data_IF_367425777081
#
_entry.id   IF_367425777081
#
_cell.length_a   1.000
_cell.length_b   1.000
_cell.length_c   1.000
_cell.angle_alpha   90.00
_cell.angle_beta   90.00
_cell.angle_gamma   90.00
#
_symmetry.space_group_name_H-M   'P 1'
#
loop_
_entity.id
_entity.type
_entity.pdbx_description
1 polymer ?
#
# COMPACT_ATOMS: atom_id res chain seq x y z
N UNK A 1 -13.09 -89.78 -69.24
CA UNK A 1 -14.43 -89.13 -68.89
C UNK A 1 -14.26 -88.17 -67.81
N UNK A 2 -14.36 -86.97 -68.49
CA UNK A 2 -14.94 -86.17 -68.40
C UNK A 2 -15.53 -85.41 -67.05
N UNK A 3 -15.87 -84.12 -67.43
CA UNK A 3 -16.43 -82.73 -66.84
C UNK A 3 -16.88 -82.72 -65.67
N UNK A 4 -16.14 -81.20 -64.94
CA UNK A 4 -17.09 -80.16 -64.52
C UNK A 4 -17.16 -79.98 -63.04
N UNK A 5 -16.94 -78.64 -62.52
CA UNK A 5 -17.43 -78.12 -61.57
C UNK A 5 -17.18 -78.06 -59.70
N UNK A 6 -16.72 -77.34 -58.74
CA UNK A 6 -16.59 -75.62 -59.03
C UNK A 6 -16.38 -75.31 -58.13
N UNK A 7 -15.39 -74.07 -58.23
CA UNK A 7 -14.73 -72.81 -58.05
C UNK A 7 -15.49 -72.43 -56.37
N UNK A 8 -14.42 -71.96 -55.42
CA UNK A 8 -14.26 -71.12 -54.57
C UNK A 8 -13.22 -70.75 -53.73
N UNK A 9 -12.33 -69.57 -54.19
CA UNK A 9 -11.34 -68.43 -53.58
C UNK A 9 -12.27 -68.08 -52.82
N UNK A 10 -11.89 -67.92 -51.61
CA UNK A 10 -12.29 -66.84 -50.65
C UNK A 10 -10.94 -66.61 -49.56
N UNK A 11 -9.87 -65.86 -50.37
CA UNK A 11 -9.77 -64.13 -50.04
C UNK A 11 -9.27 -64.15 -48.55
N UNK A 12 -8.16 -64.01 -48.55
CA UNK A 12 -7.19 -62.97 -47.62
C UNK A 12 -7.56 -61.61 -46.91
N UNK A 13 -8.52 -61.92 -46.04
CA UNK A 13 -8.81 -60.24 -45.14
C UNK A 13 -7.99 -59.64 -44.44
N UNK A 14 -7.13 -58.75 -45.05
CA UNK A 14 -6.15 -57.81 -44.50
C UNK A 14 -7.38 -57.37 -43.47
N UNK A 15 -6.69 -57.81 -42.07
CA UNK A 15 -6.93 -57.10 -40.62
C UNK A 15 -6.05 -55.83 -40.59
N UNK A 16 -6.01 -54.64 -41.56
CA UNK A 16 -5.56 -53.52 -41.04
C UNK A 16 -6.34 -53.33 -39.50
N UNK A 17 -5.99 -53.15 -38.52
CA UNK A 17 -6.20 -53.16 -37.03
C UNK A 17 -6.51 -51.27 -36.68
N UNK A 18 -7.25 -51.44 -37.13
CA UNK A 18 -8.06 -49.61 -36.89
C UNK A 18 -7.75 -49.71 -35.45
N UNK A 19 -6.49 -49.04 -35.11
CA UNK A 19 -6.22 -48.64 -33.96
C UNK A 19 -7.53 -47.79 -33.02
N UNK A 20 -7.96 -48.60 -32.01
CA UNK A 20 -9.29 -47.78 -31.16
C UNK A 20 -8.73 -46.50 -30.83
N UNK A 21 -8.44 -45.25 -31.28
CA UNK A 21 -8.13 -43.95 -30.81
C UNK A 21 -9.25 -42.74 -29.55
N UNK A 22 -10.38 -44.07 -29.48
CA UNK A 22 -11.31 -43.30 -28.19
C UNK A 22 -10.59 -43.24 -26.64
N UNK A 23 -9.88 -44.32 -26.31
CA UNK A 23 -8.85 -44.08 -25.38
C UNK A 23 -8.06 -42.49 -25.58
N UNK A 24 -7.43 -42.32 -26.47
CA UNK A 24 -6.50 -40.93 -26.53
C UNK A 24 -7.42 -39.79 -26.83
N UNK A 25 -8.29 -39.83 -27.32
CA UNK A 25 -9.11 -38.74 -27.66
C UNK A 25 -10.05 -38.69 -26.04
N UNK A 26 -10.30 -39.50 -25.26
CA UNK A 26 -10.72 -39.32 -23.95
C UNK A 26 -9.91 -39.08 -23.28
N UNK A 27 -8.11 -38.91 -22.82
CA UNK A 27 -7.62 -38.40 -22.52
C UNK A 27 -7.61 -37.04 -22.90
N UNK A 28 -7.52 -36.55 -24.04
CA UNK A 28 -7.40 -35.42 -24.55
C UNK A 28 -8.35 -34.64 -23.87
N UNK A 29 -9.56 -34.78 -23.97
CA UNK A 29 -11.28 -34.19 -23.48
C UNK A 29 -10.93 -33.89 -22.18
N UNK A 30 -10.18 -34.81 -21.49
CA UNK A 30 -10.47 -34.67 -20.24
C UNK A 30 -9.26 -33.29 -19.60
N UNK A 31 -8.05 -34.03 -20.21
CA UNK A 31 -6.68 -33.09 -20.46
C UNK A 31 -7.28 -31.56 -20.30
N UNK A 32 -8.23 -31.29 -21.40
CA UNK A 32 -8.42 -29.89 -21.69
C UNK A 32 -8.84 -29.28 -20.52
N UNK A 33 -10.09 -29.68 -19.97
CA UNK A 33 -10.23 -28.49 -18.60
C UNK A 33 -10.08 -28.46 -17.53
N UNK A 34 -9.35 -29.78 -17.47
CA UNK A 34 -7.82 -29.62 -16.49
C UNK A 34 -6.92 -28.50 -16.21
N UNK A 35 -6.38 -28.11 -17.48
CA UNK A 35 -4.97 -27.31 -17.75
C UNK A 35 -6.24 -25.78 -17.92
N UNK A 36 -7.25 -25.83 -18.39
CA UNK A 36 -7.64 -24.48 -17.99
C UNK A 36 -8.45 -24.11 -16.92
N UNK A 37 -9.04 -25.14 -16.12
CA UNK A 37 -9.07 -25.07 -14.80
C UNK A 37 -7.94 -24.71 -13.91
N UNK A 38 -6.82 -24.62 -14.06
CA UNK A 38 -5.53 -24.25 -13.43
C UNK A 38 -5.35 -22.83 -14.32
N UNK A 39 -5.44 -22.27 -15.94
CA UNK A 39 -5.00 -20.77 -15.70
C UNK A 39 -6.48 -19.64 -15.19
N UNK A 40 -7.46 -19.94 -14.69
CA UNK A 40 -8.31 -19.33 -14.34
C UNK A 40 -7.69 -19.06 -12.50
N UNK A 41 -6.87 -19.40 -12.21
CA UNK A 41 -6.30 -19.06 -11.01
C UNK A 41 -5.12 -18.27 -11.06
N UNK A 42 -4.69 -17.66 -11.82
CA UNK A 42 -3.39 -16.91 -12.32
C UNK A 42 -4.18 -15.58 -12.31
N UNK A 43 -5.16 -14.86 -12.41
CA UNK A 43 -5.87 -14.13 -11.94
C UNK A 43 -5.90 -13.62 -10.54
N UNK A 44 -5.04 -13.93 -9.16
CA UNK A 44 -4.96 -13.25 -8.45
C UNK A 44 -4.65 -11.96 -8.81
N UNK A 45 -4.93 -11.20 -9.23
CA UNK A 45 -4.67 -9.81 -9.16
C UNK A 45 -5.48 -8.97 -7.82
N UNK A 46 -4.59 -8.27 -7.36
CA UNK A 46 -4.59 -7.99 -6.31
C UNK A 46 -5.63 -6.80 -5.79
N UNK A 47 -7.26 -7.57 -5.54
CA UNK A 47 -8.30 -6.18 -5.00
C UNK A 47 -7.79 -6.15 -3.80
N UNK A 48 -7.31 -5.03 -3.71
CA UNK A 48 -7.39 -3.98 -2.65
C UNK A 48 -8.82 -3.70 -1.83
N UNK A 49 -9.25 -4.74 -1.11
CA UNK A 49 -10.61 -4.18 -0.64
C UNK A 49 -10.02 -3.62 -0.03
N UNK A 50 -10.45 -2.00 -0.09
CA UNK A 50 -11.18 -1.27 0.70
C UNK A 50 -12.70 -1.68 0.96
N UNK A 51 -12.51 -2.21 1.76
CA UNK A 51 -14.24 -2.63 2.40
C UNK A 51 -14.26 -1.47 3.57
N UNK A 52 -14.82 -0.28 3.18
CA UNK A 52 -15.75 0.57 4.66
C UNK A 52 -15.91 -0.34 5.57
N UNK A 53 -14.81 -0.73 6.13
CA UNK A 53 -15.38 -1.48 8.47
C UNK A 53 -15.17 -0.18 9.11
N UNK A 54 -15.94 0.90 8.75
CA UNK A 54 -15.77 2.29 9.88
C UNK A 54 -17.31 2.15 10.21
N UNK A 55 -17.66 1.36 11.20
CA UNK A 55 -18.84 1.30 12.12
C UNK A 55 -18.61 2.69 13.21
N UNK A 56 -19.30 3.59 12.32
CA UNK A 56 -19.07 5.53 13.15
C UNK A 56 -19.70 6.45 11.81
N UNK A 57 -20.75 6.38 11.34
CA UNK A 57 -21.53 6.75 10.43
C UNK A 57 -20.65 8.40 10.19
N UNK A 58 -19.71 8.72 9.28
CA UNK A 58 -19.57 9.52 9.27
C UNK A 58 -19.68 9.87 7.55
N UNK A 59 -20.01 10.80 7.09
CA UNK A 59 -20.61 11.15 5.58
C UNK A 59 -19.42 10.75 4.71
N UNK A 60 -19.91 10.21 3.18
CA UNK A 60 -19.50 10.07 2.32
C UNK A 60 -18.88 11.62 1.85
N UNK A 61 -17.97 12.13 1.12
CA UNK A 61 -17.82 13.28 0.48
C UNK A 61 -18.65 13.69 -0.60
N UNK A 62 -19.04 14.43 -0.29
CA UNK A 62 -20.07 15.76 -1.38
C UNK A 62 -19.71 15.26 -2.44
N UNK A 63 -20.69 15.16 -3.75
CA UNK A 63 -20.38 15.07 -5.26
C UNK A 63 -19.95 16.29 -5.59
N UNK A 64 -18.84 16.66 -5.92
CA UNK A 64 -18.73 17.76 -7.17
C UNK A 64 -17.42 18.43 -7.51
N UNK A 65 -16.20 17.79 -6.78
CA UNK A 65 -14.84 18.07 -7.53
C UNK A 65 -14.23 17.27 -7.48
N UNK A 66 -13.16 16.47 -8.20
CA UNK A 66 -12.29 15.20 -8.11
C UNK A 66 -11.24 15.73 -6.76
N UNK A 67 -11.36 15.32 -5.48
CA UNK A 67 -11.24 15.18 -4.64
C UNK A 67 -9.82 14.69 -4.47
N UNK A 68 -8.13 14.94 -4.33
CA UNK A 68 -7.28 14.92 -4.31
C UNK A 68 -7.42 13.21 -3.48
N UNK A 69 -7.17 12.31 -4.03
CA UNK A 69 -6.94 11.05 -2.84
C UNK A 69 -5.49 11.58 -2.43
N UNK A 70 -5.37 11.65 -1.45
CA UNK A 70 -4.36 11.91 -0.34
C UNK A 70 -3.70 11.06 0.52
N UNK A 71 -3.03 10.08 0.44
CA UNK A 71 -2.25 9.58 1.38
C UNK A 71 -0.86 9.42 1.68
N UNK A 72 -0.65 9.44 3.10
CA UNK A 72 0.38 9.43 3.66
C UNK A 72 1.01 7.84 4.17
N UNK A 73 1.70 7.38 3.51
CA UNK A 73 2.33 6.01 4.07
C UNK A 73 3.99 6.28 5.03
N UNK A 74 3.57 6.04 5.93
CA UNK A 74 4.78 5.80 6.61
C UNK A 74 6.00 4.58 6.80
N UNK A 75 6.85 4.47 6.73
CA UNK A 75 8.18 3.42 6.60
C UNK A 75 9.27 3.45 7.66
N UNK A 76 9.79 2.53 7.97
CA UNK A 76 11.49 3.09 8.34
C UNK A 76 12.25 3.82 7.50
N UNK A 77 11.76 3.81 6.43
CA UNK A 77 12.76 4.75 5.51
C UNK A 77 12.54 6.50 5.44
N UNK A 78 11.39 6.68 5.77
CA UNK A 78 10.87 7.76 5.80
C UNK A 78 8.89 7.98 5.24
N UNK A 79 8.81 8.89 4.55
CA UNK A 79 6.97 9.39 4.25
C UNK A 79 7.07 9.42 3.55
N UNK A 80 6.37 8.45 2.14
CA UNK A 80 5.67 8.25 0.94
C UNK A 80 4.50 8.94 1.56
N UNK A 81 4.60 10.14 0.08
CA UNK A 81 3.36 10.61 -0.16
C UNK A 81 2.22 10.45 -1.48
N UNK A 82 1.34 9.94 -1.76
CA UNK A 82 0.86 9.32 -2.66
C UNK A 82 -0.54 10.28 -2.94
N UNK A 83 -0.62 11.03 -4.13
CA UNK A 83 -1.38 12.09 -4.43
C UNK A 83 -2.32 11.47 -5.83
N UNK A 84 -3.62 11.28 -5.83
CA UNK A 84 -3.88 11.10 -6.91
C UNK A 84 -3.25 9.62 -7.47
N UNK A 85 -3.48 8.31 -6.69
CA UNK A 85 -2.77 7.56 -6.83
C UNK A 85 -1.47 7.24 -7.71
N UNK A 86 -0.49 8.56 -7.68
CA UNK A 86 0.65 8.55 -7.97
C UNK A 86 1.35 9.01 -6.93
N UNK A 87 2.66 8.36 -6.55
CA UNK A 87 3.63 8.29 -5.86
C UNK A 87 4.37 10.39 -6.20
N UNK A 88 4.47 11.26 -5.20
CA UNK A 88 4.93 12.47 -5.08
C UNK A 88 6.46 12.33 -5.42
N UNK A 89 7.47 12.77 -6.44
CA UNK A 89 8.95 12.53 -6.22
C UNK A 89 9.57 13.06 -4.88
N UNK A 90 10.60 12.17 -4.69
CA UNK A 90 11.33 12.93 -3.29
C UNK A 90 11.56 14.56 -3.58
N UNK A 91 11.59 14.94 -2.06
CA UNK A 91 11.93 16.36 -2.11
C UNK A 91 13.00 16.63 -2.20
N UNK A 92 13.61 17.62 -2.01
CA UNK A 92 15.40 18.45 -2.11
C UNK A 92 15.98 17.78 -0.88
N UNK A 93 17.14 16.97 -1.18
CA UNK A 93 17.66 16.25 -0.69
C UNK A 93 17.93 15.10 -0.06
N UNK A 94 16.88 13.99 -0.69
CA UNK A 94 16.21 13.01 -0.78
C UNK A 94 16.81 12.07 -2.26
N UNK A 95 17.17 10.72 -2.27
CA UNK A 95 17.31 9.83 -3.41
C UNK A 95 15.90 9.95 -3.58
N UNK A 96 16.63 9.88 -5.48
CA UNK A 96 15.17 9.60 -6.29
C UNK A 96 14.29 8.36 -6.28
N UNK A 97 15.19 7.49 -5.82
CA UNK A 97 15.14 6.25 -5.53
C UNK A 97 15.17 6.10 -3.74
N UNK A 98 13.62 6.03 -3.27
CA UNK A 98 13.29 5.96 -2.04
C UNK A 98 11.89 6.53 -1.71
N UNK A 99 11.72 7.04 -0.48
CA UNK A 99 10.44 7.71 -0.14
C UNK A 99 10.51 9.05 -0.60
N UNK A 100 9.53 9.51 -0.54
CA UNK A 100 9.31 11.02 -1.28
C UNK A 100 10.05 12.07 -0.12
N UNK A 101 9.71 11.52 1.46
CA UNK A 101 10.75 12.63 2.30
C UNK A 101 11.45 11.74 3.03
N UNK A 102 12.69 11.88 2.87
CA UNK A 102 13.74 10.77 3.89
C UNK A 102 13.84 11.03 5.27
N UNK A 103 14.23 10.33 6.05
CA UNK A 103 14.69 10.64 7.69
C UNK A 103 15.60 11.92 7.17
N UNK A 104 15.84 12.67 8.56
CA UNK A 104 16.77 13.31 8.31
C UNK A 104 17.66 13.07 9.12
N UNK A 105 18.00 11.66 9.41
CA UNK A 105 18.97 11.41 10.29
C UNK A 105 19.50 10.14 10.06
N UNK A 106 19.55 9.73 8.83
CA UNK A 106 19.74 8.63 7.98
C UNK A 106 20.75 7.67 8.88
N UNK A 107 21.46 7.91 9.76
CA UNK A 107 22.76 7.59 10.60
C UNK A 107 21.78 6.34 11.44
N UNK A 108 20.63 6.71 12.15
CA UNK A 108 19.60 6.00 13.01
C UNK A 108 18.96 4.13 12.56
N UNK A 109 19.16 3.71 12.88
CA UNK A 109 18.60 2.30 12.78
C UNK A 109 16.93 2.38 13.14
N UNK A 110 16.14 2.74 12.60
CA UNK A 110 14.97 3.35 12.79
C UNK A 110 14.56 1.64 13.42
N UNK A 111 14.47 0.94 12.36
CA UNK A 111 13.77 -0.40 12.22
C UNK A 111 14.55 -1.10 13.76
N UNK A 112 15.69 -1.29 13.52
CA UNK A 112 16.21 -1.89 15.04
C UNK A 112 15.92 -1.12 16.34
N UNK A 113 15.61 0.17 16.56
CA UNK A 113 15.36 1.04 17.27
C UNK A 113 13.51 0.42 17.66
N UNK A 114 12.70 0.53 16.86
CA UNK A 114 11.21 -0.29 16.37
C UNK A 114 11.67 -1.78 17.35
N UNK A 115 12.06 -2.60 16.82
CA UNK A 115 12.12 -3.99 17.30
C UNK A 115 12.57 -3.76 18.95
N UNK A 116 13.98 -3.20 19.50
CA UNK A 116 14.35 -2.80 20.46
C UNK A 116 13.05 -2.17 21.43
N UNK A 117 12.52 -0.57 20.79
CA UNK A 117 11.18 -0.48 21.88
C UNK A 117 10.08 -1.61 21.85
N UNK A 118 10.01 -2.34 20.93
CA UNK A 118 8.62 -3.24 21.22
C UNK A 118 9.33 -4.41 22.34
N UNK A 119 10.55 -4.67 22.10
CA UNK A 119 10.98 -6.32 23.03
C UNK A 119 11.14 -5.42 24.31
N UNK A 120 11.41 -4.62 24.88
CA UNK A 120 11.29 -3.42 26.14
C UNK A 120 10.08 -3.34 26.43
N UNK A 121 9.12 -2.88 25.61
CA UNK A 121 7.86 -2.68 26.22
C UNK A 121 7.34 -4.10 26.62
N UNK A 122 7.63 -5.35 25.81
CA UNK A 122 6.80 -6.42 26.53
C UNK A 122 8.01 -7.32 27.63
N UNK A 123 8.80 -6.58 27.98
CA UNK A 123 9.63 -6.83 29.37
C UNK A 123 9.05 -6.28 30.11
N UNK A 124 8.08 -4.84 30.60
CA UNK A 124 7.52 -4.65 30.95
C UNK A 124 8.31 -3.21 31.42
N UNK A 125 9.08 -2.53 30.56
CA UNK A 125 10.10 -1.36 30.67
C UNK A 125 9.43 -0.44 29.71
N UNK A 126 8.30 0.25 30.15
CA UNK A 126 7.72 1.22 28.89
C UNK A 126 8.44 2.17 29.10
N UNK A 127 9.17 3.17 29.82
CA UNK A 127 10.08 4.32 30.00
C UNK A 127 10.72 4.03 28.77
N UNK A 128 11.81 2.63 29.15
CA UNK A 128 13.10 2.30 28.52
C UNK A 128 11.87 2.57 26.77
N UNK A 129 11.50 1.72 26.74
CA UNK A 129 10.56 1.94 25.22
C UNK A 129 10.71 3.28 24.90
N UNK A 130 9.52 3.71 25.41
CA UNK A 130 9.48 5.10 24.93
C UNK A 130 10.99 6.27 24.52
N UNK A 131 11.58 5.58 25.30
CA UNK A 131 12.87 6.49 24.96
C UNK A 131 13.44 6.06 23.63
N UNK A 132 13.83 4.75 23.36
CA UNK A 132 14.12 4.15 22.49
C UNK A 132 13.36 4.74 21.20
N UNK A 133 12.07 4.73 21.28
CA UNK A 133 11.16 5.41 20.24
C UNK A 133 10.91 6.39 19.91
N UNK A 134 11.09 7.65 21.08
CA UNK A 134 11.34 9.07 21.12
C UNK A 134 12.86 9.00 20.27
N UNK A 135 13.99 8.52 20.29
CA UNK A 135 15.19 8.65 19.79
C UNK A 135 14.76 8.05 18.31
N UNK A 136 14.22 7.16 17.79
CA UNK A 136 13.80 6.85 16.60
C UNK A 136 12.78 7.81 15.83
N UNK A 137 11.92 8.25 16.33
CA UNK A 137 10.61 9.62 15.93
C UNK A 137 11.76 10.79 15.67
N UNK A 138 12.72 11.00 16.82
CA UNK A 138 13.83 12.45 16.01
C UNK A 138 14.60 12.20 14.69
N UNK A 139 14.72 10.63 14.33
CA UNK A 139 15.46 10.66 13.11
C UNK A 139 14.45 11.38 11.72
N UNK A 140 12.95 11.50 11.65
CA UNK A 140 11.90 11.16 10.92
C UNK A 140 11.96 13.26 10.60
N UNK A 141 11.96 13.31 9.21
CA UNK A 141 11.79 14.36 8.54
C UNK A 141 10.02 15.19 8.45
N UNK A 142 9.83 15.53 9.89
CA UNK A 142 8.39 15.53 10.26
C UNK A 142 8.30 17.24 9.72
N UNK A 143 9.27 17.90 9.62
CA UNK A 143 9.06 19.39 9.24
C UNK A 143 9.22 19.18 7.60
N UNK A 144 10.13 18.69 7.11
CA UNK A 144 9.78 17.64 5.05
C UNK A 144 8.19 17.82 5.28
N UNK A 145 7.45 16.73 5.91
CA UNK A 145 6.72 16.32 5.78
C UNK A 145 5.46 17.58 5.80
N UNK A 146 5.04 18.33 7.08
CA UNK A 146 4.53 19.73 7.04
C UNK A 146 4.95 20.71 5.71
N UNK A 147 5.84 20.63 5.29
CA UNK A 147 6.02 21.77 4.57
C UNK A 147 6.04 21.10 2.78
N UNK A 148 5.32 19.85 2.64
CA UNK A 148 5.23 19.26 1.37
C UNK A 148 3.42 19.22 1.47
N UNK A 149 2.97 19.01 2.97
CA UNK A 149 1.44 18.95 3.32
C UNK A 149 1.01 20.55 2.65
N UNK A 150 1.63 21.47 2.93
CA UNK A 150 1.36 22.67 3.34
C UNK A 150 1.55 23.13 2.05
N UNK A 151 1.96 22.77 0.98
CA UNK A 151 2.31 23.02 -0.63
C UNK A 151 1.24 22.59 -1.12
N UNK A 152 1.01 21.21 -0.72
CA UNK A 152 -0.32 20.56 -1.55
C UNK A 152 -1.87 21.26 -0.89
N UNK A 153 -2.02 21.44 0.37
CA UNK A 153 -2.96 22.40 0.44
C UNK A 153 -3.41 24.27 0.02
N UNK A 154 -1.76 24.33 -0.75
CA UNK A 154 -1.94 25.63 -1.23
C UNK A 154 -2.49 25.32 -2.70
N UNK A 155 -1.94 24.15 -3.17
CA UNK A 155 -2.28 23.55 -4.92
C UNK A 155 -3.88 23.53 -4.72
N UNK A 156 -4.23 22.27 -3.36
CA UNK A 156 -5.63 21.88 -3.26
C UNK A 156 -6.29 22.73 -2.12
N UNK A 157 -6.73 23.77 -2.33
CA UNK A 157 -7.57 24.26 -0.98
C UNK A 157 -8.60 23.46 -0.24
N UNK A 158 -9.75 22.73 -1.12
CA UNK A 158 -10.63 22.36 -1.44
C UNK A 158 -10.21 21.20 -0.82
N UNK A 159 -9.16 20.30 -0.60
CA UNK A 159 -8.73 19.13 0.05
C UNK A 159 -8.80 18.86 1.50
N UNK A 160 -9.91 18.38 2.15
CA UNK A 160 -9.70 18.22 3.52
C UNK A 160 -9.20 17.03 3.91
N UNK A 161 -8.91 15.81 3.85
CA UNK A 161 -8.74 14.58 3.61
C UNK A 161 -7.42 14.38 3.34
N UNK A 162 -6.63 13.41 4.51
CA UNK A 162 -5.39 12.80 4.42
C UNK A 162 -5.48 11.57 5.05
N UNK A 163 -4.95 10.26 4.35
CA UNK A 163 -4.90 8.89 4.80
C UNK A 163 -3.97 8.83 5.49
N UNK A 164 -3.39 8.25 6.45
CA UNK A 164 -2.27 8.01 6.89
C UNK A 164 -2.15 6.70 7.32
N UNK A 165 -1.04 6.15 6.61
CA UNK A 165 -0.99 4.36 6.43
C UNK A 165 0.18 4.19 6.95
N UNK A 166 0.57 2.72 7.57
CA UNK A 166 1.88 3.03 8.31
C UNK A 166 2.31 1.20 7.65
N UNK A 167 3.81 0.74 7.96
CA UNK A 167 4.48 -0.66 7.71
C UNK A 167 3.67 -1.32 8.86
N UNK A 168 3.34 -2.71 8.76
CA UNK A 168 2.85 -3.73 10.09
C UNK A 168 4.17 -3.43 11.67
N UNK A 169 5.27 -3.07 10.89
CA UNK A 169 5.99 -2.95 12.27
C UNK A 169 6.18 -1.83 12.56
N UNK A 170 5.43 -0.53 12.46
CA UNK A 170 5.60 0.54 12.57
C UNK A 170 4.99 0.93 14.34
N UNK A 171 5.34 1.42 14.93
CA UNK A 171 4.87 2.11 16.31
C UNK A 171 3.89 3.25 15.91
N UNK A 172 2.49 2.96 16.81
CA UNK A 172 1.96 3.19 16.87
C UNK A 172 1.30 4.99 17.02
N UNK A 173 2.36 5.48 17.96
CA UNK A 173 3.04 6.64 18.12
C UNK A 173 3.63 7.72 16.75
N UNK A 174 4.11 6.69 15.39
CA UNK A 174 4.42 7.75 14.45
C UNK A 174 3.28 7.84 13.86
N UNK A 175 2.44 7.60 13.89
CA UNK A 175 0.93 7.63 13.19
C UNK A 175 0.58 8.80 13.56
N UNK A 176 0.34 8.98 15.15
CA UNK A 176 -0.54 9.85 15.80
C UNK A 176 0.61 11.08 15.82
N UNK A 177 1.98 11.19 15.73
CA UNK A 177 2.50 11.86 15.57
C UNK A 177 2.77 12.66 13.98
N UNK A 178 2.54 11.78 12.95
CA UNK A 178 1.98 11.95 11.27
C UNK A 178 0.62 13.13 11.50
N UNK A 179 -0.03 12.71 11.74
CA UNK A 179 -1.68 13.05 12.22
C UNK A 179 -1.53 14.58 12.51
N UNK A 180 -0.56 14.20 13.94
CA UNK A 180 -0.61 15.96 14.68
C UNK A 180 -0.13 16.86 13.92
N UNK A 181 0.79 16.24 12.99
CA UNK A 181 1.91 17.64 11.84
C UNK A 181 1.02 18.14 10.78
N UNK A 182 0.10 17.18 10.78
CA UNK A 182 -1.00 17.30 9.27
C UNK A 182 -2.25 18.01 9.45
N UNK A 183 -2.66 18.25 11.07
CA UNK A 183 -3.67 18.76 11.74
C UNK A 183 -3.74 19.69 11.85
N UNK A 184 -2.83 20.76 11.89
CA UNK A 184 -2.74 21.96 12.56
C UNK A 184 -1.87 23.21 11.30
N UNK A 185 -2.21 23.92 10.73
CA UNK A 185 -1.82 24.66 10.21
C UNK A 185 -0.79 25.94 10.76
N UNK A 186 0.40 25.91 10.91
CA UNK A 186 1.33 26.42 11.48
C UNK A 186 1.57 27.94 10.99
N UNK A 187 2.16 29.17 11.34
CA UNK A 187 2.27 30.40 11.00
C UNK A 187 3.24 30.81 9.78
N UNK A 188 3.80 29.79 9.24
CA UNK A 188 4.33 29.90 7.67
C UNK A 188 4.24 28.15 7.40
N UNK A 189 4.23 28.32 5.83
CA UNK A 189 4.10 26.87 4.78
C UNK A 189 5.87 26.27 4.91
N UNK A 190 6.22 26.76 5.29
CA UNK A 190 8.05 26.42 4.91
C UNK A 190 8.64 26.84 6.12
N UNK A 191 9.37 25.91 6.92
CA UNK A 191 10.67 25.72 7.48
C UNK A 191 12.12 25.00 7.51
N UNK A 192 12.94 25.93 7.51
CA UNK A 192 13.83 24.97 6.71
C UNK A 192 14.92 24.46 7.84
N UNK A 193 14.96 25.08 9.32
CA UNK A 193 15.47 24.55 10.41
C UNK A 193 14.02 23.50 11.33
N UNK A 194 14.40 22.47 12.02
CA UNK A 194 13.37 21.73 12.37
C UNK A 194 13.23 22.14 13.99
N UNK A 195 13.88 23.19 14.16
CA UNK A 195 14.09 23.72 15.55
C UNK A 195 12.88 24.64 14.98
N UNK A 196 13.06 25.60 14.25
CA UNK A 196 12.03 26.49 13.97
C UNK A 196 10.60 25.99 13.89
N UNK A 197 10.61 24.45 13.26
CA UNK A 197 8.79 24.17 13.06
C UNK A 197 8.49 23.43 14.55
N UNK A 198 9.46 23.05 14.97
CA UNK A 198 8.77 22.69 16.90
C UNK A 198 8.80 23.84 17.38
N UNK A 199 9.08 24.75 17.27
CA UNK A 199 8.87 26.38 18.11
C UNK A 199 7.45 26.45 17.76
N UNK A 200 7.05 26.36 16.64
CA UNK A 200 6.30 27.47 15.52
C UNK A 200 5.23 27.65 16.49
N UNK A 201 4.33 28.45 16.37
CA UNK A 201 2.55 28.25 16.79
C UNK A 201 1.72 28.16 15.66
N UNK A 202 0.70 27.61 15.98
CA UNK A 202 -0.56 27.52 15.33
C UNK A 202 -1.27 28.98 14.89
N UNK A 203 -1.41 28.58 13.48
CA UNK A 203 -2.31 30.02 12.81
C UNK A 203 -3.83 30.10 13.91
N UNK A 204 -3.96 30.97 14.02
CA UNK A 204 -5.12 31.27 14.51
C UNK A 204 -5.90 32.69 13.57
N UNK A 205 -7.15 31.96 13.38
CA UNK A 205 -8.03 32.96 13.00
C UNK A 205 -9.51 32.93 13.28
N UNK A 206 -9.59 34.17 13.67
CA UNK A 206 -11.12 34.70 14.66
C UNK A 206 -11.04 33.69 16.50
N UNK A 207 -10.04 33.89 16.78
CA UNK A 207 -9.76 33.07 18.00
C UNK A 207 -10.26 30.88 17.86
N UNK A 208 -9.61 30.59 16.84
CA UNK A 208 -9.65 29.37 16.01
C UNK A 208 -8.59 28.61 15.54
N UNK A 209 -7.93 28.07 15.94
CA UNK A 209 -6.46 27.39 15.45
C UNK A 209 -7.14 26.62 13.75
N UNK A 210 -6.53 27.54 13.14
CA UNK A 210 -6.79 26.98 11.51
C UNK A 210 -6.06 25.66 11.41
N UNK A 211 -7.00 24.38 10.88
CA UNK A 211 -6.69 22.94 10.58
C UNK A 211 -6.10 23.32 9.06
N UNK A 212 -4.84 22.67 8.89
CA UNK A 212 -4.31 22.63 7.91
C UNK A 212 -4.86 21.21 7.07
N UNK A 213 -5.20 19.87 7.53
CA UNK A 213 -6.20 19.58 7.23
C UNK A 213 -7.32 19.10 8.23
N UNK A 214 -8.70 19.22 7.88
CA UNK A 214 -9.21 19.10 9.10
C UNK A 214 -9.97 17.77 9.21
N UNK A 215 -9.81 16.82 8.51
CA UNK A 215 -10.09 15.19 8.55
C UNK A 215 -8.85 14.40 8.86
N UNK A 216 -7.61 14.16 9.20
CA UNK A 216 -6.77 13.39 9.08
C UNK A 216 -7.12 11.96 9.44
N UNK A 217 -7.43 10.99 8.35
CA UNK A 217 -7.88 9.59 8.73
C UNK A 217 -6.77 8.80 9.09
N UNK A 218 -6.88 7.83 9.65
CA UNK A 218 -5.91 6.63 10.09
C UNK A 218 -6.45 5.49 9.05
N UNK A 219 -5.47 4.91 8.30
CA UNK A 219 -5.96 3.50 7.65
C UNK A 219 -4.70 2.34 8.35
N UNK A 220 -5.63 1.43 8.35
CA UNK A 220 -4.57 0.37 8.75
C UNK A 220 -4.07 -0.66 7.54
N UNK A 221 -2.77 -0.44 6.83
CA UNK A 221 -2.80 -1.97 6.32
C UNK A 221 -2.46 -2.88 7.18
N UNK A 222 -3.60 -4.18 6.76
CA UNK A 222 -3.56 -5.19 7.27
C UNK A 222 -2.68 -6.14 6.44
#
# INVERSE_FOLDING_TARGET
>A
MAQRQHNKRRREQEQSSNLDLAPFMNMVVILIPMLLLSVIFVSAGVINVSTDLATGTHSAPNDGEEALELTVALSNAGFEVMAAKERLPAVDGCPAEGPTICLADTSVDVAGKFDEAKRLYDAGKPDAAKSVLDGAMQAYDFRGLYNQLAQLKKAHPEETRVVFTGEPDMPYAMLIRAMDVARFKLEKDNYRESTQFWAANERVQTGKTRALFSDPVLAIAQ
#
